data_IF_030460535739
#
_entry.id   IF_030460535739
#
_cell.length_a   1.000
_cell.length_b   1.000
_cell.length_c   1.000
_cell.angle_alpha   90.00
_cell.angle_beta   90.00
_cell.angle_gamma   90.00
#
_symmetry.space_group_name_H-M   'P 1'
#
loop_
_entity.id
_entity.type
_entity.pdbx_description
1 polymer ?
#
# COMPACT_ATOMS: atom_id res chain seq x y z
N UNK A 1 13.54 -12.77 -24.79
CA UNK A 1 12.19 -13.55 -24.55
C UNK A 1 11.57 -12.76 -23.89
N UNK A 2 10.60 -12.20 -25.03
CA UNK A 2 9.52 -11.21 -25.15
C UNK A 2 8.30 -11.88 -23.82
N UNK A 3 7.83 -11.63 -22.61
CA UNK A 3 6.92 -11.97 -21.82
C UNK A 3 6.11 -11.66 -22.82
N UNK A 4 4.91 -12.55 -22.86
CA UNK A 4 3.27 -12.19 -23.97
C UNK A 4 2.70 -11.59 -22.34
N UNK A 5 2.10 -10.39 -23.13
CA UNK A 5 1.34 -9.58 -22.72
C UNK A 5 -0.26 -10.12 -22.27
N UNK A 6 -0.29 -11.34 -21.71
CA UNK A 6 -1.47 -12.03 -21.35
C UNK A 6 -2.03 -10.95 -20.17
N UNK A 7 -2.95 -11.29 -19.95
CA UNK A 7 -3.47 -11.01 -18.42
C UNK A 7 -3.57 -11.65 -17.90
N UNK A 8 -3.59 -12.11 -16.42
CA UNK A 8 -3.26 -12.94 -15.46
C UNK A 8 -4.53 -13.24 -14.78
N UNK A 9 -4.88 -14.37 -14.55
CA UNK A 9 -5.53 -14.31 -13.63
C UNK A 9 -5.68 -14.42 -12.35
N UNK A 10 -6.71 -14.45 -11.08
CA UNK A 10 -6.67 -14.35 -9.58
C UNK A 10 -5.83 -15.14 -9.08
N UNK A 11 -5.80 -16.74 -9.33
CA UNK A 11 -5.66 -17.58 -8.99
C UNK A 11 -3.67 -17.81 -9.35
N UNK A 12 -3.45 -17.12 -10.32
CA UNK A 12 -1.88 -16.93 -10.79
C UNK A 12 -1.15 -16.19 -9.83
N UNK A 13 -2.43 -14.87 -9.82
CA UNK A 13 -1.75 -13.89 -9.02
C UNK A 13 -1.43 -14.31 -7.11
N UNK A 14 -2.73 -15.47 -6.90
CA UNK A 14 -2.62 -15.73 -5.40
C UNK A 14 -1.41 -16.66 -5.27
N UNK A 15 -1.35 -17.27 -6.16
CA UNK A 15 0.07 -18.63 -6.28
C UNK A 15 1.50 -17.89 -5.96
N UNK A 16 1.20 -16.70 -6.88
CA UNK A 16 2.53 -16.04 -6.67
C UNK A 16 2.47 -15.34 -5.53
N UNK A 17 1.75 -14.74 -4.64
CA UNK A 17 1.54 -14.35 -3.18
C UNK A 17 1.67 -15.28 -2.29
N UNK A 18 1.41 -16.02 -2.51
CA UNK A 18 2.19 -17.43 -1.34
C UNK A 18 3.42 -17.51 -1.31
N UNK A 19 3.57 -18.04 -2.55
CA UNK A 19 5.23 -18.43 -2.74
C UNK A 19 6.06 -17.20 -2.42
N UNK A 20 5.46 -16.12 -2.49
CA UNK A 20 6.41 -15.30 -2.02
C UNK A 20 6.02 -14.70 -0.49
N UNK A 21 5.50 -14.57 0.13
CA UNK A 21 5.19 -14.84 1.54
C UNK A 21 5.99 -16.17 2.20
N UNK A 22 6.29 -17.00 1.45
CA UNK A 22 6.97 -18.33 2.17
C UNK A 22 8.10 -18.11 1.89
N UNK A 23 8.68 -17.38 0.91
CA UNK A 23 10.56 -17.18 0.49
C UNK A 23 10.42 -16.04 1.43
N UNK A 24 9.57 -14.78 1.75
CA UNK A 24 10.10 -13.95 2.62
C UNK A 24 10.65 -14.59 4.38
N UNK A 25 9.74 -15.50 4.32
CA UNK A 25 10.29 -16.03 6.06
C UNK A 25 11.42 -16.54 6.07
N UNK A 26 12.32 -16.81 4.52
CA UNK A 26 13.77 -17.81 4.98
C UNK A 26 14.45 -16.29 4.30
N UNK A 27 14.41 -14.99 3.12
CA UNK A 27 15.28 -14.28 2.66
C UNK A 27 14.70 -12.88 2.32
N UNK A 28 13.78 -13.01 3.76
CA UNK A 28 13.58 -11.64 3.99
C UNK A 28 14.29 -10.38 4.78
N UNK A 29 14.15 -9.44 4.56
CA UNK A 29 14.62 -8.30 5.69
C UNK A 29 13.70 -9.03 7.19
N UNK A 30 14.69 -8.20 8.25
CA UNK A 30 13.87 -8.35 9.62
C UNK A 30 12.56 -8.26 9.67
N UNK A 31 12.55 -7.06 9.41
CA UNK A 31 10.95 -6.26 8.87
C UNK A 31 10.05 -6.85 8.01
N UNK A 32 10.37 -7.12 7.19
CA UNK A 32 9.84 -8.31 6.28
C UNK A 32 9.10 -9.30 6.56
N UNK A 33 10.20 -10.15 7.37
CA UNK A 33 9.79 -11.40 7.95
C UNK A 33 8.96 -11.36 8.99
N UNK A 34 8.97 -10.08 9.83
CA UNK A 34 8.17 -10.23 11.26
C UNK A 34 6.70 -9.99 10.95
N UNK A 35 6.28 -9.40 9.83
CA UNK A 35 4.77 -9.30 9.19
C UNK A 35 4.59 -10.80 8.70
N UNK A 36 5.36 -11.33 8.19
CA UNK A 36 5.04 -12.71 7.39
C UNK A 36 4.93 -13.69 8.41
N UNK A 37 5.97 -13.87 9.38
CA UNK A 37 5.80 -14.47 10.94
C UNK A 37 4.93 -14.83 11.70
N UNK A 38 4.38 -13.14 11.74
CA UNK A 38 3.04 -13.02 12.45
C UNK A 38 1.62 -13.56 11.86
N UNK A 39 1.83 -13.38 10.66
CA UNK A 39 0.53 -14.13 9.55
C UNK A 39 1.10 -15.75 9.93
N UNK A 40 1.82 -16.46 9.85
CA UNK A 40 2.18 -17.93 9.85
C UNK A 40 1.80 -18.30 11.78
N UNK A 41 1.85 -17.74 12.55
CA UNK A 41 1.91 -17.91 13.94
C UNK A 41 0.52 -18.47 14.13
N UNK A 42 -0.56 -17.45 12.71
CA UNK A 42 -2.14 -17.41 13.83
C UNK A 42 -2.57 -18.33 12.39
N UNK A 43 -3.19 -19.62 12.04
CA UNK A 43 -4.01 -19.96 11.24
C UNK A 43 -5.37 -18.98 10.77
N UNK A 44 -5.78 -18.74 11.45
CA UNK A 44 -6.86 -17.43 11.03
C UNK A 44 -6.25 -16.12 11.07
N UNK A 45 -5.02 -15.27 11.09
CA UNK A 45 -4.26 -14.52 10.66
C UNK A 45 -4.12 -14.58 8.64
N UNK A 46 -3.59 -15.78 8.68
CA UNK A 46 -3.18 -16.45 7.36
C UNK A 46 -4.66 -15.92 6.41
N UNK A 47 -5.50 -16.76 7.25
CA UNK A 47 -6.82 -17.03 6.56
C UNK A 47 -7.57 -15.86 5.93
N UNK A 48 -7.18 -15.08 6.82
CA UNK A 48 -8.54 -13.59 6.81
C UNK A 48 -7.41 -12.82 5.49
N UNK A 49 -5.79 -12.63 5.88
CA UNK A 49 -4.62 -12.35 4.75
C UNK A 49 -5.52 -12.67 3.24
N UNK A 50 -5.43 -14.28 3.19
CA UNK A 50 -6.07 -14.40 2.13
C UNK A 50 -7.07 -14.34 1.38
N UNK A 51 -8.09 -14.11 1.96
CA UNK A 51 -9.16 -13.38 1.60
C UNK A 51 -9.15 -12.33 1.38
N UNK A 52 -8.58 -11.23 2.16
CA UNK A 52 -8.32 -9.68 1.77
C UNK A 52 -7.89 -9.74 0.25
N UNK A 53 -6.43 -10.05 0.48
CA UNK A 53 -5.34 -10.29 -0.50
C UNK A 53 -6.44 -10.49 -1.74
N UNK A 54 -7.04 -12.37 -1.86
CA UNK A 54 -7.61 -12.25 -3.19
C UNK A 54 -8.72 -11.28 -3.21
N UNK A 55 -9.23 -10.65 -2.38
CA UNK A 55 -10.62 -9.86 -3.29
C UNK A 55 -9.45 -8.46 -3.74
N UNK A 56 -8.77 -8.28 -3.18
CA UNK A 56 -7.86 -7.03 -3.77
C UNK A 56 -6.87 -8.18 -5.05
N UNK A 57 -6.68 -9.03 -5.62
CA UNK A 57 -6.14 -9.09 -6.80
C UNK A 57 -7.01 -9.62 -7.66
N UNK A 58 -8.15 -10.41 -7.51
CA UNK A 58 -9.22 -10.48 -8.17
C UNK A 58 -10.21 -9.18 -8.63
N UNK A 59 -10.09 -8.07 -8.71
CA UNK A 59 -10.38 -6.61 -8.82
C UNK A 59 -9.07 -6.14 -10.02
N UNK A 60 -7.61 -6.36 -9.73
CA UNK A 60 -6.80 -6.45 -10.54
C UNK A 60 -7.25 -7.53 -11.53
N UNK A 61 -7.35 -8.70 -11.34
CA UNK A 61 -7.23 -9.55 -11.91
C UNK A 61 -8.62 -9.80 -13.72
N UNK A 62 -10.02 -8.97 -12.94
CA UNK A 62 -10.87 -8.62 -13.58
C UNK A 62 -10.50 -7.39 -15.30
N UNK A 63 -9.21 -6.92 -14.56
CA UNK A 63 -8.94 -6.06 -15.93
C UNK A 63 -8.39 -6.96 -17.07
N UNK A 64 -8.75 -7.10 -18.51
CA UNK A 64 -8.60 -7.98 -19.39
C UNK A 64 -7.34 -7.32 -20.36
N UNK A 65 -6.73 -6.31 -19.95
CA UNK A 65 -5.88 -6.00 -20.73
C UNK A 65 -4.41 -5.84 -19.42
N UNK A 66 -3.21 -5.98 -20.22
CA UNK A 66 -2.28 -5.94 -19.42
C UNK A 66 -1.79 -5.13 -18.83
N UNK A 67 -2.33 -3.64 -19.52
CA UNK A 67 -1.86 -1.99 -19.00
C UNK A 67 -2.97 -1.98 -17.80
N UNK A 68 -4.40 -2.60 -17.88
CA UNK A 68 -5.47 -2.41 -16.58
C UNK A 68 -4.99 -3.24 -15.39
N UNK A 69 -4.29 -4.21 -15.60
CA UNK A 69 -3.36 -4.88 -14.60
C UNK A 69 -2.47 -4.60 -13.81
N UNK A 70 -1.50 -3.64 -14.43
CA UNK A 70 -0.81 -2.68 -13.97
C UNK A 70 -1.74 -1.54 -13.14
N UNK A 71 -2.64 -0.63 -13.73
CA UNK A 71 -3.31 0.03 -13.09
C UNK A 71 -4.09 -0.06 -12.17
N UNK A 72 -4.49 -1.23 -11.92
CA UNK A 72 -5.06 -2.01 -11.05
C UNK A 72 -4.46 -2.00 -9.46
N UNK A 73 -3.50 -2.65 -10.14
CA UNK A 73 -2.29 -3.04 -8.86
C UNK A 73 -1.28 -1.65 -8.20
N UNK A 74 -1.44 -0.43 -9.24
CA UNK A 74 -0.93 0.10 -8.68
C UNK A 74 -1.55 1.13 -7.50
N UNK A 75 -3.03 1.33 -7.87
CA UNK A 75 -3.94 1.61 -7.12
C UNK A 75 -4.28 0.77 -5.60
N UNK A 76 -4.23 -0.77 -6.02
CA UNK A 76 -4.12 -1.47 -4.88
C UNK A 76 -3.23 -1.10 -3.87
N UNK A 77 -1.54 -0.68 -4.24
CA UNK A 77 -0.73 -0.33 -3.66
C UNK A 77 -0.64 1.18 -3.06
N UNK A 78 -1.42 2.06 -3.39
CA UNK A 78 -1.68 3.27 -3.05
C UNK A 78 -2.65 3.50 -1.53
N UNK A 79 -3.53 1.71 -1.66
CA UNK A 79 -4.67 2.11 -0.94
C UNK A 79 -3.68 1.19 0.32
N UNK A 80 -2.89 0.19 -0.22
CA UNK A 80 -2.41 -1.00 0.83
C UNK A 80 -1.40 0.60 1.81
N UNK A 81 -0.67 0.75 1.24
CA UNK A 81 0.29 2.32 1.96
C UNK A 81 -0.77 2.86 2.85
N UNK A 82 -1.68 3.53 2.14
CA UNK A 82 -2.71 4.25 3.21
C UNK A 82 -3.27 3.58 4.53
N UNK A 83 -4.08 2.20 4.56
CA UNK A 83 -4.27 1.52 5.53
C UNK A 83 -3.31 0.85 6.64
N UNK A 84 -2.11 0.99 6.14
CA UNK A 84 -1.14 1.16 7.36
C UNK A 84 -0.98 2.11 8.35
N UNK A 85 -0.89 3.40 7.68
CA UNK A 85 -1.06 4.64 8.45
C UNK A 85 -1.17 5.10 9.47
N UNK A 86 -2.47 4.36 10.20
CA UNK A 86 -2.47 4.69 11.53
C UNK A 86 -1.45 3.91 12.73
N UNK A 87 -1.85 2.37 11.88
CA UNK A 87 -1.07 1.66 13.11
C UNK A 87 0.60 1.74 12.87
N UNK A 88 1.19 2.41 12.05
CA UNK A 88 2.48 2.77 11.70
C UNK A 88 2.90 4.20 12.22
N UNK A 89 2.21 5.00 12.51
CA UNK A 89 2.27 6.20 13.33
C UNK A 89 2.44 6.03 14.75
N UNK A 90 1.17 5.67 15.13
CA UNK A 90 1.07 5.42 16.48
C UNK A 90 2.22 4.29 17.05
N UNK A 91 2.96 3.36 16.49
CA UNK A 91 4.14 3.01 16.57
C UNK A 91 5.42 3.80 16.34
N UNK A 92 5.46 4.44 15.65
CA UNK A 92 6.57 4.60 15.19
C UNK A 92 7.01 6.13 15.71
N UNK A 93 5.94 7.18 15.80
CA UNK A 93 5.74 8.32 16.64
C UNK A 93 5.68 8.03 18.55
N UNK A 94 5.56 6.25 18.84
CA UNK A 94 5.28 6.09 19.84
C UNK A 94 3.65 6.53 20.68
N UNK A 95 2.62 7.24 20.32
CA UNK A 95 2.00 7.67 20.66
C UNK A 95 1.00 6.83 21.79
N UNK A 96 0.52 6.95 23.01
CA UNK A 96 0.34 6.79 24.35
C UNK A 96 -0.66 7.52 25.00
N UNK A 97 -1.30 6.70 25.93
CA UNK A 97 -2.48 7.11 26.91
C UNK A 97 -4.03 8.25 25.68
N UNK A 98 -3.91 9.02 26.33
CA UNK A 98 -5.15 10.16 25.57
C UNK A 98 -5.43 9.89 24.11
N UNK A 99 -3.86 10.39 23.53
CA UNK A 99 -3.53 10.60 22.51
C UNK A 99 -4.00 9.24 21.77
N UNK A 100 -3.80 7.93 22.22
CA UNK A 100 -4.12 7.06 21.55
C UNK A 100 -5.11 6.84 21.55
N UNK A 101 -6.18 6.75 22.31
CA UNK A 101 -7.26 6.48 22.52
C UNK A 101 -8.45 7.65 21.48
N UNK A 102 -7.70 8.78 21.47
CA UNK A 102 -8.53 10.10 20.54
C UNK A 102 -8.26 9.37 19.18
N UNK A 103 -6.76 9.07 19.16
CA UNK A 103 -6.43 8.76 17.43
C UNK A 103 -7.37 7.72 16.93
N UNK A 104 -7.43 6.47 17.51
CA UNK A 104 -8.27 5.20 17.25
C UNK A 104 -9.74 5.70 17.28
N UNK A 105 -10.12 6.54 18.46
CA UNK A 105 -11.36 6.61 18.41
C UNK A 105 -11.97 7.40 17.29
N UNK A 106 -10.74 8.23 16.45
CA UNK A 106 -11.46 9.31 15.47
C UNK A 106 -11.31 8.09 14.18
N UNK A 107 -10.34 7.22 13.72
CA UNK A 107 -10.66 6.85 13.04
C UNK A 107 -11.43 5.20 12.98
N UNK A 108 -11.93 5.10 14.11
CA UNK A 108 -12.70 3.63 14.53
C UNK A 108 -14.12 4.32 15.33
N UNK A 109 -14.90 5.11 14.91
CA UNK A 109 -15.95 5.69 15.83
C UNK A 109 -16.47 5.12 16.64
N UNK A 110 -17.19 3.52 15.60
CA UNK A 110 -18.10 3.08 16.06
C UNK A 110 -17.72 1.80 16.68
N UNK A 111 -16.33 1.97 17.13
CA UNK A 111 -15.70 0.46 17.60
C UNK A 111 -15.54 0.72 19.17
N UNK A 112 -15.45 -0.38 19.91
CA UNK A 112 -14.51 -0.07 21.44
C UNK A 112 -13.68 -0.24 20.99
N UNK A 113 -12.74 0.88 22.24
CA UNK A 113 -11.83 0.92 21.88
C UNK A 113 -10.62 -0.46 21.73
N UNK A 114 -10.33 -1.38 22.52
CA UNK A 114 -9.67 -2.42 22.44
C UNK A 114 -9.82 -3.53 21.19
N UNK A 115 -11.11 -3.34 20.87
CA UNK A 115 -11.60 -4.37 19.37
C UNK A 115 -10.79 -3.57 18.33
N UNK A 116 -11.28 -1.99 18.58
CA UNK A 116 -10.04 -1.04 17.20
C UNK A 116 -8.96 -1.54 17.32
N UNK A 117 -8.12 -1.60 18.19
CA UNK A 117 -6.51 -1.58 18.35
C UNK A 117 -6.47 -2.74 17.77
N UNK A 118 -7.12 -3.64 18.17
CA UNK A 118 -7.06 -5.27 17.73
C UNK A 118 -7.24 -5.46 16.24
N UNK A 119 -8.36 -4.68 16.06
CA UNK A 119 -8.67 -4.59 14.22
C UNK A 119 -7.48 -4.04 13.06
N UNK A 120 -7.40 -2.76 13.86
CA UNK A 120 -6.26 -1.66 13.35
C UNK A 120 -4.66 -2.78 13.29
N UNK A 121 -3.92 -3.34 14.29
CA UNK A 121 -2.88 -4.07 14.13
C UNK A 121 -3.36 -5.36 13.15
N UNK A 122 -4.33 -6.13 13.42
CA UNK A 122 -4.65 -6.94 11.85
C UNK A 122 -4.46 -6.66 10.53
N UNK A 123 -5.20 -5.10 10.67
CA UNK A 123 -5.25 -4.40 9.08
C UNK A 123 -4.11 -4.47 8.69
N UNK A 124 -2.95 -3.89 9.40
CA UNK A 124 -1.41 -3.26 9.32
C UNK A 124 -0.89 -4.66 9.18
N UNK A 125 -0.64 -5.39 9.12
CA UNK A 125 -0.19 -7.05 8.92
C UNK A 125 -0.57 -7.46 7.63
N UNK A 126 -2.12 -7.43 7.61
CA UNK A 126 -2.76 -7.84 6.18
C UNK A 126 -2.25 -6.47 5.00
N UNK A 127 -1.83 -5.27 5.31
CA UNK A 127 -2.02 -4.73 4.26
C UNK A 127 0.07 -4.78 4.19
N UNK A 128 0.71 -4.66 5.21
CA UNK A 128 2.01 -4.77 4.65
C UNK A 128 2.18 -6.36 3.98
N UNK A 129 1.92 -7.34 4.55
CA UNK A 129 2.30 -8.33 3.39
C UNK A 129 1.19 -8.65 2.56
N UNK A 130 -0.02 -7.54 2.26
CA UNK A 130 -0.48 -7.89 0.55
C UNK A 130 0.57 -6.60 0.32
N UNK A 131 1.16 -5.72 0.51
CA UNK A 131 2.10 -4.60 -0.15
C UNK A 131 3.68 -5.44 -0.70
N UNK A 132 3.95 -6.23 0.41
CA UNK A 132 4.90 -7.03 0.04
C UNK A 132 4.95 -7.98 -1.53
N UNK A 133 3.65 -8.54 -1.44
CA UNK A 133 3.53 -9.41 -2.72
C UNK A 133 3.48 -8.73 -3.88
N UNK A 134 1.99 -7.31 -3.49
CA UNK A 134 1.82 -6.36 -4.45
C UNK A 134 3.66 -5.91 -4.92
N UNK A 135 4.40 -6.05 -4.75
CA UNK A 135 5.76 -5.06 -4.59
C UNK A 135 6.21 -6.25 -6.24
N UNK A 136 6.60 -7.66 -5.48
CA UNK A 136 6.94 -8.94 -6.21
C UNK A 136 6.08 -9.05 -7.44
N UNK A 137 4.51 -8.57 -7.42
CA UNK A 137 3.71 -8.69 -8.55
C UNK A 137 4.51 -7.73 -9.59
N UNK A 138 4.11 -6.23 -9.29
CA UNK A 138 4.68 -5.47 -9.96
C UNK A 138 6.02 -5.51 -10.62
N UNK A 139 7.16 -5.82 -9.59
CA UNK A 139 8.21 -5.88 -10.20
C UNK A 139 8.75 -7.41 -11.20
N UNK A 140 7.64 -8.44 -10.74
CA UNK A 140 8.84 -9.48 -11.81
C UNK A 140 7.01 -9.93 -12.78
N UNK A 141 6.32 -9.04 -12.74
CA UNK A 141 5.21 -10.09 -13.41
C UNK A 141 4.75 -8.83 -14.68
N UNK A 142 4.93 -7.78 -13.83
CA UNK A 142 4.54 -6.13 -14.64
C UNK A 142 5.71 -5.43 -15.11
N UNK A 143 6.39 -5.78 -14.94
CA UNK A 143 7.92 -4.61 -15.43
C UNK A 143 7.99 -3.25 -14.91
N UNK A 144 7.26 -3.48 -13.84
CA UNK A 144 6.95 -2.02 -13.16
C UNK A 144 7.88 -1.11 -12.28
N UNK A 145 9.15 -1.26 -12.77
CA UNK A 145 10.42 -0.33 -11.94
C UNK A 145 10.57 0.73 -11.71
N UNK A 146 10.20 1.40 -12.45
CA UNK A 146 9.86 3.15 -12.46
C UNK A 146 8.72 3.39 -11.53
N UNK A 147 7.76 2.80 -11.63
CA UNK A 147 6.57 3.00 -10.18
C UNK A 147 7.71 2.63 -8.72
N UNK A 148 8.27 1.73 -8.63
CA UNK A 148 8.50 1.79 -7.30
C UNK A 148 9.02 2.32 -6.58
N UNK A 149 10.27 3.15 -7.68
CA UNK A 149 10.88 4.24 -6.69
C UNK A 149 10.03 5.61 -6.46
N UNK A 150 9.17 5.66 -7.35
CA UNK A 150 7.84 6.78 -7.26
C UNK A 150 7.15 6.06 -5.99
N UNK A 151 6.72 4.88 -5.52
CA UNK A 151 6.26 5.10 -4.87
C UNK A 151 6.43 5.07 -3.58
N UNK A 152 7.86 4.63 -2.91
CA UNK A 152 8.78 4.93 -1.86
C UNK A 152 8.87 7.04 -1.88
N UNK A 153 8.74 7.85 -2.89
CA UNK A 153 8.46 9.34 -2.62
C UNK A 153 6.97 9.49 -2.00
N UNK A 154 6.09 8.52 -2.49
CA UNK A 154 4.56 8.86 -1.99
C UNK A 154 4.36 8.73 -0.97
N UNK A 155 4.92 7.34 -0.39
CA UNK A 155 5.11 6.64 0.66
C UNK A 155 5.37 7.71 1.86
N UNK A 156 6.42 7.55 1.54
CA UNK A 156 7.26 9.08 2.42
C UNK A 156 6.48 9.99 2.45
N UNK A 157 6.18 10.63 1.81
CA UNK A 157 5.14 11.94 1.95
C UNK A 157 4.08 12.09 2.33
N UNK A 158 3.18 10.97 1.93
CA UNK A 158 1.84 9.80 2.53
C UNK A 158 2.10 10.33 4.04
N UNK A 159 3.53 9.58 4.76
CA UNK A 159 3.55 9.58 5.79
C UNK A 159 3.32 10.75 7.08
N UNK A 160 4.04 11.60 6.28
CA UNK A 160 4.80 12.75 6.72
C UNK A 160 3.02 13.63 6.97
N UNK A 161 2.33 13.69 5.94
CA UNK A 161 0.91 14.18 5.79
C UNK A 161 0.09 13.28 6.55
N UNK A 162 0.21 12.10 6.85
CA UNK A 162 -0.75 11.30 7.96
C UNK A 162 -0.14 12.05 9.46
N UNK A 163 0.73 12.48 9.74
CA UNK A 163 1.37 12.59 10.90
C UNK A 163 0.80 14.00 11.18
N UNK A 164 0.89 14.99 10.05
CA UNK A 164 0.19 16.29 11.25
C UNK A 164 -1.04 16.03 10.82
N UNK A 165 -1.33 15.11 10.10
CA UNK A 165 -2.90 15.22 10.22
C UNK A 165 -3.53 14.43 11.53
N UNK A 166 -2.48 13.28 11.78
CA UNK A 166 -3.08 13.32 13.33
C UNK A 166 -2.50 14.26 14.70
N UNK A 167 -1.29 14.77 14.40
CA UNK A 167 -1.26 16.06 15.41
C UNK A 167 -2.57 17.16 14.92
N UNK A 168 -3.41 17.72 14.18
CA UNK A 168 -4.27 18.58 14.06
C UNK A 168 -5.68 17.81 14.67
N UNK A 169 -6.04 16.47 14.35
CA UNK A 169 -6.95 16.36 15.46
C UNK A 169 -6.25 16.09 16.80
N UNK A 170 -5.23 15.76 17.61
CA UNK A 170 -4.90 16.18 18.65
C UNK A 170 -5.43 18.02 19.33
N UNK A 171 -4.47 18.76 18.31
CA UNK A 171 -5.06 20.01 18.38
C UNK A 171 -6.37 20.56 18.37
N UNK A 172 -7.38 20.05 17.58
CA UNK A 172 -8.72 20.34 17.71
C UNK A 172 -9.07 19.83 18.76
N UNK A 173 -9.42 18.66 19.56
CA UNK A 173 -9.55 18.04 20.17
C UNK A 173 -9.74 19.23 21.58
N UNK A 174 -8.72 19.48 21.63
CA UNK A 174 -7.89 20.84 22.39
C UNK A 174 -8.39 22.05 22.18
N UNK A 175 -8.96 22.32 21.36
CA UNK A 175 -9.80 23.47 21.10
C UNK A 175 -8.09 24.58 20.94
N UNK A 176 -7.28 23.92 20.62
CA UNK A 176 -6.22 25.05 19.78
C UNK A 176 -6.16 25.13 18.79
N UNK A 177 -5.47 26.09 17.82
CA UNK A 177 -4.94 26.24 16.98
C UNK A 177 -3.76 25.89 15.94
N UNK A 178 -4.24 25.28 14.91
CA UNK A 178 -2.89 24.26 14.60
C UNK A 178 -2.47 25.04 13.23
N UNK A 179 -1.36 25.84 13.49
CA UNK A 179 -0.86 26.55 11.98
C UNK A 179 -0.39 26.04 11.10
N UNK A 180 -0.36 24.86 11.28
CA UNK A 180 -0.19 24.14 9.95
C UNK A 180 -1.01 23.74 9.38
N UNK A 181 -2.37 23.97 9.15
CA UNK A 181 -3.92 23.98 8.75
C UNK A 181 -3.87 23.77 7.34
N UNK A 182 -3.21 25.01 6.25
CA UNK A 182 -3.44 25.45 5.52
C UNK A 182 -1.95 24.15 4.51
N UNK A 183 -0.96 24.08 5.42
CA UNK A 183 0.06 23.34 4.47
C UNK A 183 -0.89 21.67 4.48
N UNK A 184 -1.66 21.33 5.21
CA UNK A 184 -2.11 19.81 5.37
C UNK A 184 -3.33 20.01 4.06
N UNK A 185 -3.51 20.99 3.74
CA UNK A 185 -4.86 20.96 2.16
C UNK A 185 -3.51 20.98 1.05
N UNK A 186 -2.23 22.14 1.16
CA UNK A 186 -1.40 22.11 0.40
C UNK A 186 -0.68 20.18 0.14
N UNK A 187 -0.54 19.50 1.01
CA UNK A 187 0.13 18.38 0.93
C UNK A 187 -0.94 17.17 0.87
N UNK A 188 -2.55 17.13 1.07
CA UNK A 188 -3.22 16.08 0.48
C UNK A 188 -3.26 16.36 -1.15
N UNK A 189 -3.23 17.77 -1.54
CA UNK A 189 -3.83 18.21 -3.15
C UNK A 189 -1.87 17.35 -3.90
N UNK A 190 -1.57 17.84 -3.42
CA UNK A 190 0.21 17.37 -3.77
C UNK A 190 -0.12 15.66 -4.05
N UNK A 191 -0.26 15.13 -3.07
CA UNK A 191 -0.37 13.58 -2.85
C UNK A 191 -1.41 13.69 -3.68
N UNK A 192 -2.43 13.59 -4.05
CA UNK A 192 -3.27 13.54 -4.77
C UNK A 192 -3.29 13.52 -6.52
N UNK A 193 -2.35 14.98 -6.86
CA UNK A 193 -1.73 14.88 -8.25
C UNK A 193 -0.82 14.03 -8.34
N UNK A 194 0.42 13.66 -7.21
CA UNK A 194 1.35 12.70 -7.65
C UNK A 194 0.40 11.37 -7.75
N UNK A 195 -0.39 11.23 -6.95
CA UNK A 195 -1.31 9.53 -7.36
C UNK A 195 -1.47 10.07 -8.36
N UNK A 196 -2.38 10.24 -8.80
CA UNK A 196 -3.12 10.82 -10.71
C UNK A 196 -2.17 10.28 -11.54
N UNK A 197 -0.67 11.17 -11.24
CA UNK A 197 0.46 11.00 -12.56
C UNK A 197 1.03 9.69 -12.23
N UNK A 198 1.47 8.85 -11.41
CA UNK A 198 1.70 7.26 -10.90
C UNK A 198 0.94 6.52 -11.41
N UNK A 199 -0.42 6.31 -11.27
CA UNK A 199 -0.96 5.37 -11.78
C UNK A 199 -1.24 5.26 -13.26
N UNK A 200 -0.81 6.82 -14.21
CA UNK A 200 -1.23 6.45 -15.82
C UNK A 200 0.67 6.28 -16.02
N UNK A 201 1.18 5.92 -15.42
CA UNK A 201 2.64 6.29 -15.67
C UNK A 201 3.01 5.43 -16.77
N UNK A 202 3.85 5.27 -17.98
CA UNK A 202 4.56 4.71 -18.95
C UNK A 202 4.98 3.55 -18.05
N UNK A 203 4.84 2.25 -18.70
CA UNK A 203 5.61 1.14 -18.48
C UNK A 203 6.86 0.83 -18.87
N UNK A 204 8.01 0.49 -18.65
CA UNK A 204 9.29 0.73 -19.09
C UNK A 204 8.88 -0.78 -19.98
N UNK A 205 9.19 -0.50 -21.40
CA UNK A 205 9.09 -2.01 -22.32
C UNK A 205 7.92 -1.58 -23.66
N UNK A 206 7.75 -0.01 -24.10
CA UNK A 206 7.00 0.11 -25.37
C UNK A 206 7.18 1.16 -26.07
N UNK A 207 8.98 1.79 -26.10
CA UNK A 207 9.32 1.86 -26.95
C UNK A 207 9.52 0.96 -28.45
N UNK A 208 8.44 1.38 -29.00
CA UNK A 208 8.57 0.99 -30.49
C UNK A 208 9.62 2.20 -31.31
N UNK A 209 10.91 2.11 -31.45
CA UNK A 209 11.66 3.32 -31.85
C UNK A 209 10.88 3.12 -33.21
N UNK A 210 10.45 4.88 -33.35
CA UNK A 210 10.08 5.30 -34.07
C UNK A 210 11.86 6.04 -34.41
N UNK A 211 12.48 4.87 -34.86
CA UNK A 211 13.48 5.60 -35.84
C UNK A 211 12.63 5.65 -37.23
N UNK A 212 12.17 7.01 -37.69
CA UNK A 212 11.73 7.65 -38.70
C UNK A 212 13.13 7.33 -39.09
N UNK A 213 13.33 6.33 -40.08
CA UNK A 213 14.67 6.60 -41.00
C UNK A 213 14.28 8.04 -42.35
N UNK A 214 15.18 8.74 -41.57
CA UNK A 214 15.89 9.69 -42.47
C UNK A 214 16.54 8.92 -43.36
N UNK A 215 16.61 9.20 -44.35
CA UNK A 215 17.43 8.29 -45.43
C UNK A 215 16.76 7.33 -46.30
N UNK A 216 15.78 7.72 -47.01
CA UNK A 216 15.17 7.14 -48.36
C UNK A 216 14.56 7.96 -49.03
#
# INVERSE_FOLDING_TARGET
MAIRTRPLCSNVFMNLSESRIERIRWSGSEDERWYVDRLFERPQAYRRWESSHFSLVKKVAANRTHKGQIYGLRKARFSLVQRQALFQHLRDAQVRGWRRELLISAFHPAAEFRKAVAGEHEQFLRSNSSLLCSDYLGSKLLNDERFEAELETYRSGYMEFFSLYCDWIVAESQGAEFPLRSLLSEMKQTLTRLQSRMIVMPVAGNRRETTRSAWD
#
